data_IF_584113909796
#
_entry.id   IF_584113909796
#
_cell.length_a   1.000
_cell.length_b   1.000
_cell.length_c   1.000
_cell.angle_alpha   90.00
_cell.angle_beta   90.00
_cell.angle_gamma   90.00
#
_symmetry.space_group_name_H-M   'P 1'
#
loop_
_entity.id
_entity.type
_entity.pdbx_description
1 polymer ?
#
# COMPACT_ATOMS: atom_id res chain seq x y z
N UNK A 1 -15.30 11.14 0.29
CA UNK A 1 -14.62 9.78 0.45
C UNK A 1 -14.95 9.75 2.18
N UNK A 2 -15.07 8.74 2.86
CA UNK A 2 -15.10 8.27 4.42
C UNK A 2 -13.57 8.43 4.55
N UNK A 3 -13.48 9.00 5.27
CA UNK A 3 -11.59 8.94 6.33
C UNK A 3 -11.75 7.89 6.42
N UNK A 4 -12.29 7.45 7.12
CA UNK A 4 -12.45 6.09 8.29
C UNK A 4 -11.20 5.03 6.59
N UNK A 5 -12.49 4.63 5.82
CA UNK A 5 -11.76 3.68 4.75
C UNK A 5 -10.52 4.13 3.90
N UNK A 6 -9.90 5.47 3.86
CA UNK A 6 -8.85 5.64 3.50
C UNK A 6 -7.71 5.18 4.43
N UNK A 7 -7.93 5.70 5.86
CA UNK A 7 -7.01 5.16 6.75
C UNK A 7 -6.63 4.25 6.64
N UNK A 8 -7.61 3.05 6.59
CA UNK A 8 -7.74 1.78 6.86
C UNK A 8 -6.73 1.05 5.68
N UNK A 9 -6.96 1.80 4.16
CA UNK A 9 -6.09 1.52 3.34
C UNK A 9 -4.97 1.56 3.68
N UNK A 10 -4.24 3.10 4.06
CA UNK A 10 -3.06 3.40 4.21
C UNK A 10 -2.55 3.02 5.25
N UNK A 11 -2.82 2.24 5.85
CA UNK A 11 -2.54 1.72 7.40
C UNK A 11 -2.27 0.67 6.79
N UNK A 12 -2.98 -0.33 5.67
CA UNK A 12 -3.24 -1.68 5.60
C UNK A 12 -2.00 -2.24 4.53
N UNK A 13 -1.50 -0.98 4.02
CA UNK A 13 -1.04 -0.48 2.82
C UNK A 13 0.83 -0.55 3.55
N UNK A 14 0.46 0.44 4.23
CA UNK A 14 1.99 0.60 5.26
C UNK A 14 2.72 -1.19 5.92
N UNK A 15 1.37 -1.97 6.44
CA UNK A 15 1.68 -2.98 6.78
C UNK A 15 1.77 -4.00 6.13
N UNK A 16 1.82 -4.14 4.61
CA UNK A 16 1.93 -4.64 3.86
C UNK A 16 3.17 -4.68 3.45
N UNK A 17 3.69 -3.39 3.24
CA UNK A 17 5.18 -2.53 2.86
C UNK A 17 6.08 -3.43 3.78
N UNK A 18 6.00 -3.41 5.08
CA UNK A 18 6.78 -3.63 6.36
C UNK A 18 6.91 -5.07 6.23
N UNK A 19 5.78 -5.64 5.72
CA UNK A 19 6.39 -6.92 6.14
C UNK A 19 7.72 -8.28 4.80
N UNK A 20 7.93 -7.10 4.52
CA UNK A 20 8.90 -7.82 3.27
C UNK A 20 8.13 -8.89 2.12
N UNK A 21 7.11 -8.84 2.47
CA UNK A 21 6.18 -9.77 1.66
C UNK A 21 5.63 -9.48 0.38
N UNK A 22 5.88 -8.03 0.02
CA UNK A 22 5.45 -7.18 -0.92
C UNK A 22 6.78 -6.75 -1.91
N UNK A 23 7.17 -6.50 -2.83
CA UNK A 23 8.10 -5.78 -3.63
C UNK A 23 7.85 -5.10 -4.03
N UNK A 24 6.96 -4.16 -3.95
CA UNK A 24 6.11 -2.51 -4.78
C UNK A 24 4.98 -2.64 -4.04
N UNK A 25 4.87 -1.33 -4.41
CA UNK A 25 3.25 -0.71 -4.61
C UNK A 25 2.37 -1.64 -5.77
N UNK A 26 2.74 -1.69 -6.26
CA UNK A 26 1.75 -2.51 -7.53
C UNK A 26 1.00 -3.61 -6.81
N UNK A 27 1.82 -4.50 -6.30
CA UNK A 27 1.95 -5.75 -5.44
C UNK A 27 1.00 -5.11 -4.85
N UNK A 28 1.54 -4.45 -3.43
CA UNK A 28 0.62 -4.19 -2.28
C UNK A 28 -1.11 -3.27 -2.88
N UNK A 29 -1.21 -2.68 -4.38
CA UNK A 29 -2.36 -2.50 -4.63
C UNK A 29 -3.57 -3.73 -5.30
N UNK A 30 -2.80 -4.83 -5.98
CA UNK A 30 -3.56 -6.21 -5.95
C UNK A 30 -3.48 -6.65 -4.88
N UNK A 31 -3.12 -6.56 -3.60
CA UNK A 31 -3.66 -7.37 -2.60
C UNK A 31 -4.32 -6.48 -1.69
N UNK A 32 -4.46 -5.32 -2.19
CA UNK A 32 -5.93 -4.39 -1.20
C UNK A 32 -7.21 -4.66 -2.39
N UNK A 33 -6.63 -4.50 -3.04
CA UNK A 33 -8.08 -4.89 -4.20
C UNK A 33 -8.83 -6.52 -4.22
N UNK A 34 -7.77 -7.46 -3.56
CA UNK A 34 -8.26 -8.87 -2.97
C UNK A 34 -8.84 -8.94 -2.08
N UNK A 35 -8.45 -8.13 -0.63
CA UNK A 35 -8.81 -8.05 0.39
C UNK A 35 -10.35 -6.81 0.33
N UNK A 36 -10.56 -6.27 -0.91
CA UNK A 36 -12.05 -5.63 -1.00
C UNK A 36 -11.82 -4.20 -1.39
N UNK A 37 -10.65 -3.81 -0.88
CA UNK A 37 -10.68 -2.21 -0.90
C UNK A 37 -9.80 -2.15 -2.72
N UNK A 38 -11.63 -2.00 -3.06
CA UNK A 38 -11.43 -1.47 -4.53
C UNK A 38 -10.69 -0.03 -5.16
N UNK A 39 -10.89 1.28 -4.36
CA UNK A 39 -10.88 2.32 -4.10
C UNK A 39 -9.29 2.43 -4.00
N UNK A 40 -8.43 1.36 -3.62
CA UNK A 40 -6.70 1.41 -3.11
C UNK A 40 -5.66 2.24 -4.42
N UNK A 41 -6.51 2.02 -5.79
CA UNK A 41 -6.28 2.45 -6.78
C UNK A 41 -6.21 3.86 -7.29
N UNK A 42 -7.10 4.25 -6.68
CA UNK A 42 -7.45 6.11 -6.76
C UNK A 42 -6.66 6.53 -5.67
N UNK A 43 -5.95 5.87 -4.21
CA UNK A 43 -5.70 6.32 -3.25
C UNK A 43 -4.00 6.47 -4.05
N UNK A 44 -3.43 5.15 -4.37
CA UNK A 44 -2.20 4.60 -4.82
C UNK A 44 -2.14 5.55 -5.99
N UNK A 45 -2.82 6.28 -6.87
CA UNK A 45 -2.63 7.03 -7.81
C UNK A 45 -1.76 8.47 -7.22
N UNK A 46 -1.40 8.93 -6.13
CA UNK A 46 -1.02 9.76 -5.29
C UNK A 46 0.95 9.27 -5.62
N UNK A 47 1.99 9.98 -6.45
CA UNK A 47 3.02 9.91 -6.39
C UNK A 47 3.96 9.39 -5.32
N UNK A 48 3.27 10.20 -4.30
CA UNK A 48 4.16 10.38 -3.14
C UNK A 48 4.16 9.04 -2.27
N UNK A 49 2.70 8.76 -2.20
CA UNK A 49 1.64 7.54 -1.36
C UNK A 49 2.89 6.11 -2.33
N UNK A 50 3.04 6.63 -3.18
CA UNK A 50 4.04 5.05 -3.66
C UNK A 50 5.17 5.41 -3.92
N UNK A 51 5.77 5.94 -4.08
CA UNK A 51 7.15 6.30 -3.40
C UNK A 51 7.58 5.67 -2.00
N UNK A 52 6.40 6.17 -1.54
CA UNK A 52 6.49 6.06 0.31
C UNK A 52 6.64 4.20 0.14
N UNK A 53 5.67 3.76 0.11
CA UNK A 53 5.17 2.15 -0.19
C UNK A 53 6.38 1.69 -1.08
N UNK A 54 6.93 1.98 -1.81
CA UNK A 54 8.03 1.55 -2.48
C UNK A 54 9.31 1.26 -1.90
N UNK A 55 9.69 2.70 -0.84
CA UNK A 55 10.80 2.50 -0.01
C UNK A 55 10.55 1.65 0.98
N UNK A 56 9.37 1.75 1.67
CA UNK A 56 9.00 0.75 2.68
C UNK A 56 9.25 -0.91 2.47
N UNK A 57 8.85 -1.08 1.08
CA UNK A 57 8.98 -2.47 0.33
C UNK A 57 10.51 -2.84 -0.24
N UNK A 58 11.06 -1.71 -0.20
CA UNK A 58 13.15 -2.16 -0.40
C UNK A 58 13.52 -2.17 1.35
N UNK A 59 13.46 -1.55 1.97
CA UNK A 59 13.57 -1.26 3.38
C UNK A 59 13.53 -2.77 3.91
N UNK A 60 11.97 -3.55 4.05
CA UNK A 60 11.92 -4.98 4.68
C UNK A 60 12.31 -5.14 4.11
N UNK A 61 13.11 -5.79 2.91
CA UNK A 61 13.23 -6.43 2.12
C UNK A 61 15.11 -6.69 2.38
N UNK A 62 15.66 -5.18 2.22
CA UNK A 62 17.05 -5.39 2.32
C UNK A 62 17.27 -5.48 3.94
N UNK A 63 16.52 -5.48 5.32
CA UNK A 63 16.91 -5.95 5.86
C UNK A 63 17.15 -7.68 7.04
#
# INVERSE_FOLDING_TARGET
>A
MNATRVDLISKRAREMAKSGKFEDCLSIEMALRREGFREAKDWLREDSVRNELNLLCREARGS
#
